data_IF_022207373763
#
_entry.id   IF_022207373763
#
_cell.length_a   1.000
_cell.length_b   1.000
_cell.length_c   1.000
_cell.angle_alpha   90.00
_cell.angle_beta   90.00
_cell.angle_gamma   90.00
#
_symmetry.space_group_name_H-M   'P 1'
#
loop_
_entity.id
_entity.type
_entity.pdbx_description
1 polymer ?
#
# COMPACT_ATOMS: atom_id res chain seq x y z
N UNK A 1 -30.11 -90.17 -15.33
CA UNK A 1 -30.55 -90.23 -14.40
C UNK A 1 -30.46 -88.85 -13.60
N UNK A 2 -31.79 -88.90 -13.26
CA UNK A 2 -32.40 -87.60 -12.09
C UNK A 2 -31.49 -86.70 -11.95
N UNK A 3 -32.05 -85.52 -11.21
CA UNK A 3 -33.46 -84.99 -11.00
C UNK A 3 -33.02 -83.27 -10.87
N UNK A 4 -33.88 -82.55 -12.16
CA UNK A 4 -34.88 -81.25 -11.31
C UNK A 4 -34.60 -80.95 -10.12
N UNK A 5 -34.64 -79.63 -9.85
CA UNK A 5 -35.48 -78.57 -8.91
C UNK A 5 -35.23 -77.14 -9.35
N UNK A 6 -36.18 -77.22 -9.60
CA UNK A 6 -36.35 -75.31 -9.86
C UNK A 6 -37.24 -74.56 -8.50
N UNK A 7 -36.15 -73.36 -8.70
CA UNK A 7 -36.38 -72.72 -7.71
C UNK A 7 -36.83 -70.75 -8.28
N UNK A 8 -37.51 -70.35 -8.62
CA UNK A 8 -38.19 -69.05 -9.12
C UNK A 8 -37.10 -67.82 -8.00
N UNK A 9 -36.25 -66.90 -8.98
CA UNK A 9 -36.22 -66.05 -7.78
C UNK A 9 -36.32 -64.40 -7.85
N UNK A 10 -37.02 -63.75 -6.98
CA UNK A 10 -37.82 -62.94 -6.58
C UNK A 10 -36.72 -61.30 -6.99
N UNK A 11 -37.40 -60.89 -8.44
CA UNK A 11 -36.55 -59.83 -8.57
C UNK A 11 -36.68 -58.65 -7.49
N UNK A 12 -36.14 -58.19 -6.93
CA UNK A 12 -35.89 -57.12 -5.91
C UNK A 12 -35.59 -55.83 -6.79
N UNK A 13 -36.23 -55.04 -7.48
CA UNK A 13 -36.31 -53.62 -7.99
C UNK A 13 -35.57 -52.64 -6.68
N UNK A 14 -34.32 -52.69 -6.95
CA UNK A 14 -33.97 -51.36 -5.80
C UNK A 14 -34.25 -50.37 -6.98
N UNK A 15 -35.12 -49.59 -6.14
CA UNK A 15 -35.56 -48.22 -6.87
C UNK A 15 -34.41 -47.32 -6.12
N UNK A 16 -33.11 -47.19 -6.71
CA UNK A 16 -32.17 -46.03 -6.54
C UNK A 16 -32.61 -44.42 -6.47
N UNK A 17 -33.29 -43.77 -5.73
CA UNK A 17 -33.91 -42.70 -5.60
C UNK A 17 -33.06 -41.58 -5.70
N UNK A 18 -31.78 -41.67 -6.88
CA UNK A 18 -31.14 -40.20 -7.26
C UNK A 18 -31.77 -39.05 -6.25
N UNK A 19 -31.55 -38.93 -5.50
CA UNK A 19 -31.56 -37.62 -4.96
C UNK A 19 -30.57 -36.77 -5.61
N UNK A 20 -31.31 -35.85 -6.80
CA UNK A 20 -30.71 -34.78 -7.43
C UNK A 20 -30.51 -33.88 -6.31
N UNK A 21 -29.91 -33.42 -5.46
CA UNK A 21 -29.65 -32.16 -5.04
C UNK A 21 -29.68 -31.13 -6.31
N UNK A 22 -30.52 -30.87 -6.62
CA UNK A 22 -30.72 -29.54 -6.72
C UNK A 22 -30.05 -28.24 -6.32
N UNK A 23 -28.70 -28.26 -5.90
CA UNK A 23 -27.75 -26.90 -5.51
C UNK A 23 -28.34 -25.75 -6.28
N UNK A 24 -29.58 -25.45 -6.51
CA UNK A 24 -30.27 -24.20 -6.93
C UNK A 24 -29.50 -23.15 -5.69
N UNK A 25 -28.38 -23.10 -5.26
CA UNK A 25 -28.34 -21.46 -4.77
C UNK A 25 -28.67 -20.76 -4.99
N UNK A 26 -29.95 -19.96 -4.81
CA UNK A 26 -31.02 -18.91 -5.51
C UNK A 26 -29.70 -17.78 -4.98
N UNK A 27 -29.17 -17.23 -6.17
CA UNK A 27 -28.15 -16.42 -5.87
C UNK A 27 -28.71 -15.09 -5.57
N UNK A 28 -28.52 -15.09 -4.14
CA UNK A 28 -29.83 -14.08 -3.46
C UNK A 28 -29.05 -12.73 -3.41
N UNK A 29 -30.00 -11.68 -3.72
CA UNK A 29 -30.04 -10.39 -3.79
C UNK A 29 -28.83 -9.76 -2.95
N UNK A 30 -27.52 -9.10 -2.95
CA UNK A 30 -27.00 -8.49 -1.86
C UNK A 30 -26.75 -7.22 -1.76
N UNK A 31 -27.55 -6.42 -0.67
CA UNK A 31 -27.02 -5.10 -0.63
C UNK A 31 -25.17 -4.83 -0.38
N UNK A 32 -24.72 -4.20 -1.07
CA UNK A 32 -22.66 -3.90 -0.93
C UNK A 32 -23.12 -1.99 -0.53
N UNK A 33 -22.99 -2.41 0.93
CA UNK A 33 -22.49 -1.09 1.66
C UNK A 33 -21.22 -0.75 2.44
N UNK A 34 -20.11 0.47 2.19
CA UNK A 34 -18.77 0.39 3.31
C UNK A 34 -19.79 0.50 4.69
N UNK A 35 -19.22 0.19 5.64
CA UNK A 35 -19.51 0.43 7.08
C UNK A 35 -18.31 0.82 7.60
N UNK A 36 -18.63 1.97 8.72
CA UNK A 36 -17.25 2.61 9.03
C UNK A 36 -18.21 2.59 10.28
N UNK A 37 -16.93 2.66 11.58
CA UNK A 37 -17.38 2.49 13.03
C UNK A 37 -16.22 3.50 13.16
N UNK A 38 -16.41 4.84 14.23
CA UNK A 38 -15.33 5.36 14.61
C UNK A 38 -14.53 4.35 15.68
N UNK A 39 -13.15 4.77 15.31
CA UNK A 39 -11.93 4.49 16.05
C UNK A 39 -11.37 3.22 15.05
N UNK A 40 -11.85 2.69 14.23
CA UNK A 40 -11.49 1.66 13.11
C UNK A 40 -10.35 2.39 12.42
N UNK A 41 -9.40 1.50 12.12
CA UNK A 41 -8.31 1.55 11.47
C UNK A 41 -8.06 0.50 10.27
N UNK A 42 -7.15 0.78 9.01
CA UNK A 42 -7.11 -0.29 7.97
C UNK A 42 -6.48 0.33 7.26
N UNK A 43 -5.02 -0.48 7.03
CA UNK A 43 -4.29 0.03 5.84
C UNK A 43 -4.52 -0.68 4.82
N UNK A 44 -3.98 0.05 3.47
CA UNK A 44 -3.72 -0.41 2.26
C UNK A 44 -2.46 -0.44 1.54
N UNK A 45 -1.83 -1.79 1.13
CA UNK A 45 -0.72 -2.04 0.66
C UNK A 45 -1.26 -1.93 -0.61
N UNK A 46 -0.40 -1.11 -1.76
CA UNK A 46 -0.63 -1.02 -2.99
C UNK A 46 0.93 -1.28 -4.27
N UNK A 47 0.75 -2.12 -4.88
CA UNK A 47 2.18 -2.14 -5.72
C UNK A 47 1.57 -1.78 -6.98
N UNK A 48 2.41 -0.99 -7.77
CA UNK A 48 2.29 -0.99 -8.80
C UNK A 48 3.29 -1.20 -10.04
N UNK A 49 2.75 -1.55 -11.12
CA UNK A 49 4.45 -1.64 -11.94
C UNK A 49 3.91 -1.25 -13.35
N UNK A 50 4.58 0.38 -13.23
CA UNK A 50 4.41 1.07 -14.49
C UNK A 50 5.58 1.10 -15.44
N UNK A 51 5.45 1.75 -17.14
CA UNK A 51 5.95 1.69 -18.25
C UNK A 51 5.55 3.22 -18.45
N UNK A 52 6.56 4.54 -18.37
CA UNK A 52 6.47 6.05 -18.56
C UNK A 52 7.13 6.00 -20.32
N UNK A 53 6.28 6.99 -21.13
CA UNK A 53 7.16 6.97 -22.27
C UNK A 53 6.49 8.72 -22.30
N UNK A 54 7.78 8.96 -23.09
CA UNK A 54 7.35 10.67 -23.93
C UNK A 54 7.79 10.68 -24.81
N UNK A 55 6.64 10.93 -25.56
CA UNK A 55 6.70 11.52 -27.29
C UNK A 55 7.02 10.02 -27.59
N UNK A 56 6.67 8.87 -27.80
CA UNK A 56 6.39 7.62 -27.57
C UNK A 56 8.06 7.15 -27.38
N UNK A 57 9.00 7.67 -26.42
CA UNK A 57 10.01 6.84 -26.25
C UNK A 57 9.81 6.52 -24.81
N UNK A 58 10.59 4.93 -24.55
CA UNK A 58 10.57 4.84 -23.14
C UNK A 58 11.64 6.14 -22.04
N UNK A 59 10.79 6.38 -21.15
CA UNK A 59 11.42 7.19 -20.45
C UNK A 59 12.23 6.38 -19.10
N UNK A 60 11.43 5.61 -18.40
CA UNK A 60 11.50 4.57 -17.57
C UNK A 60 10.27 3.67 -16.94
N UNK A 61 10.70 2.78 -16.32
CA UNK A 61 10.26 1.78 -15.59
C UNK A 61 9.88 2.02 -14.04
N UNK A 62 8.91 2.15 -13.25
CA UNK A 62 8.51 2.63 -12.22
C UNK A 62 8.27 1.13 -11.80
N UNK A 63 8.81 0.91 -10.34
CA UNK A 63 7.62 0.20 -9.62
C UNK A 63 7.64 1.46 -8.08
N UNK A 64 6.19 1.12 -7.97
CA UNK A 64 5.62 2.23 -6.96
C UNK A 64 5.19 0.90 -6.17
N UNK A 65 5.04 1.42 -4.53
CA UNK A 65 4.54 1.03 -3.54
C UNK A 65 3.97 2.07 -3.10
N UNK A 66 2.69 2.25 -2.51
CA UNK A 66 1.19 2.83 -1.96
C UNK A 66 1.54 2.31 -0.59
N UNK A 67 1.09 3.16 -0.06
CA UNK A 67 0.91 2.82 1.77
C UNK A 67 -0.07 3.56 2.09
N UNK A 68 -1.35 3.57 2.20
CA UNK A 68 -2.20 3.99 2.80
C UNK A 68 -2.69 3.27 3.86
N UNK A 69 -2.78 4.68 5.42
CA UNK A 69 -3.25 4.00 6.54
C UNK A 69 -4.33 5.21 7.35
N UNK A 70 -5.42 4.46 7.35
CA UNK A 70 -6.61 5.61 7.40
C UNK A 70 -7.54 5.20 8.81
N UNK A 71 -7.92 5.78 9.51
CA UNK A 71 -8.53 6.42 10.86
C UNK A 71 -9.59 6.49 10.36
N UNK A 72 -10.81 6.03 11.15
CA UNK A 72 -12.23 6.60 11.31
C UNK A 72 -12.79 7.06 12.92
N UNK A 73 -12.28 8.63 12.53
CA UNK A 73 -12.76 9.40 13.71
C UNK A 73 -14.24 10.15 13.70
N UNK A 74 -14.99 9.90 13.11
CA UNK A 74 -16.58 10.23 13.07
C UNK A 74 -17.11 9.53 12.11
N UNK A 75 -18.09 8.48 12.80
CA UNK A 75 -19.19 8.37 11.73
C UNK A 75 -20.97 9.25 11.99
N UNK A 76 -21.04 9.83 10.85
CA UNK A 76 -22.72 10.75 11.04
C UNK A 76 -23.37 9.94 11.16
N UNK A 77 -24.82 10.36 11.09
CA UNK A 77 -26.50 10.30 11.13
C UNK A 77 -26.80 9.54 10.41
N UNK A 78 -25.87 9.80 8.94
CA UNK A 78 -26.31 9.49 7.65
C UNK A 78 -25.22 7.70 7.63
N UNK A 79 -24.43 7.36 8.19
CA UNK A 79 -23.38 6.53 7.99
C UNK A 79 -22.31 6.88 7.19
N UNK A 80 -21.90 7.53 6.97
CA UNK A 80 -20.73 8.28 6.23
C UNK A 80 -19.70 8.40 7.18
N UNK A 81 -18.35 7.50 6.88
CA UNK A 81 -17.11 7.72 8.20
C UNK A 81 -16.43 9.25 7.24
N UNK A 82 -16.10 10.09 8.51
CA UNK A 82 -14.96 10.38 8.55
C UNK A 82 -13.43 10.18 8.73
N UNK A 83 -12.58 9.56 7.39
CA UNK A 83 -11.68 9.82 7.68
C UNK A 83 -10.38 10.48 7.45
N UNK A 84 -9.53 10.41 8.28
CA UNK A 84 -8.33 10.97 8.58
C UNK A 84 -7.14 9.56 8.09
N UNK A 85 -6.39 9.72 6.59
CA UNK A 85 -5.59 9.04 5.99
C UNK A 85 -4.53 10.01 5.52
N UNK A 86 -3.02 8.98 5.95
CA UNK A 86 -2.16 9.17 5.37
C UNK A 86 -1.52 8.46 4.19
N UNK A 87 -1.34 9.01 3.21
CA UNK A 87 -0.59 8.63 2.23
C UNK A 87 0.69 8.34 1.70
N UNK A 88 1.26 7.35 2.06
CA UNK A 88 2.73 7.68 1.30
C UNK A 88 3.34 6.36 0.19
N UNK A 89 3.55 7.14 -0.46
CA UNK A 89 4.12 6.91 -2.25
C UNK A 89 6.06 7.07 -1.97
N UNK A 90 6.43 5.42 -2.89
CA UNK A 90 7.31 5.11 -2.68
C UNK A 90 7.46 4.46 -4.31
N UNK A 91 8.35 5.21 -4.92
CA UNK A 91 9.28 5.44 -6.45
C UNK A 91 10.19 4.35 -6.43
N UNK A 92 10.37 3.26 -6.95
CA UNK A 92 11.79 3.06 -7.29
C UNK A 92 11.88 2.67 -8.98
N UNK A 93 12.77 3.78 -9.77
CA UNK A 93 12.85 3.82 -10.92
C UNK A 93 14.02 3.05 -11.51
N UNK A 94 13.90 3.09 -12.60
CA UNK A 94 15.02 1.86 -13.42
C UNK A 94 16.12 3.10 -14.36
N UNK A 95 15.92 3.91 -14.09
CA UNK A 95 16.77 5.32 -14.48
C UNK A 95 17.68 5.43 -13.64
N UNK A 96 17.77 5.26 -12.30
CA UNK A 96 18.57 5.48 -11.27
C UNK A 96 18.87 4.10 -10.36
N UNK A 97 19.62 3.67 -10.50
CA UNK A 97 20.52 2.18 -10.03
C UNK A 97 19.06 1.82 -9.10
N UNK A 98 18.82 0.68 -9.77
CA UNK A 98 18.06 -0.33 -9.03
C UNK A 98 18.62 -0.85 -7.74
N UNK A 99 18.54 -0.02 -6.50
CA UNK A 99 18.81 0.18 -5.01
C UNK A 99 18.11 -1.31 -5.26
N UNK A 100 18.00 -2.76 -4.10
CA UNK A 100 17.53 -3.59 -3.51
C UNK A 100 16.29 -3.69 -3.02
N UNK A 101 16.12 -2.27 -2.30
CA UNK A 101 15.49 -1.58 -1.19
C UNK A 101 14.87 -0.38 -1.69
N UNK A 102 13.24 -0.34 -0.99
CA UNK A 102 12.69 1.17 -1.45
C UNK A 102 12.80 2.22 -0.76
N UNK A 103 12.86 3.56 -0.99
CA UNK A 103 13.26 4.62 -0.29
C UNK A 103 12.19 5.02 -0.04
N UNK A 104 12.03 5.81 1.29
CA UNK A 104 10.87 5.92 2.09
C UNK A 104 10.40 7.09 1.29
N UNK A 105 8.60 7.16 0.92
CA UNK A 105 8.36 8.38 -0.14
C UNK A 105 7.85 9.01 0.42
N UNK A 106 7.54 10.16 -0.28
CA UNK A 106 6.47 11.33 0.34
C UNK A 106 5.01 10.90 0.96
N UNK A 107 4.93 11.54 1.70
CA UNK A 107 3.43 11.54 2.91
C UNK A 107 2.70 12.49 2.15
N UNK A 108 1.04 12.59 2.09
CA UNK A 108 0.37 12.79 1.80
C UNK A 108 -0.84 13.17 3.21
N UNK A 109 -1.46 13.86 3.64
CA UNK A 109 -2.39 14.14 4.67
C UNK A 109 -3.51 14.04 3.70
N UNK A 110 -4.67 13.33 4.46
CA UNK A 110 -5.88 13.93 3.98
C UNK A 110 -7.34 13.64 4.89
N UNK A 111 -8.33 14.44 4.44
CA UNK A 111 -9.41 14.48 5.60
C UNK A 111 -10.61 14.34 4.97
N UNK A 112 -11.26 13.30 4.55
CA UNK A 112 -12.58 13.26 3.67
C UNK A 112 -13.53 12.77 4.44
N UNK A 113 -15.09 12.99 4.14
CA UNK A 113 -16.08 12.30 4.71
C UNK A 113 -16.61 11.17 3.02
N UNK A 114 -17.02 9.68 3.54
CA UNK A 114 -17.14 8.85 2.18
C UNK A 114 -18.44 8.06 2.92
N UNK A 115 -19.51 8.29 1.66
CA UNK A 115 -20.48 7.51 2.42
C UNK A 115 -20.29 5.75 2.07
N UNK A 116 -21.90 5.39 2.31
CA UNK A 116 -22.40 4.14 2.41
C UNK A 116 -22.12 3.17 0.89
N UNK A 117 -21.98 3.75 -0.22
CA UNK A 117 -21.56 3.68 -1.47
C UNK A 117 -20.14 4.18 -2.03
N UNK A 118 -19.38 4.55 -1.11
CA UNK A 118 -18.07 4.72 -1.55
C UNK A 118 -17.87 6.02 -2.48
N UNK A 119 -18.72 7.33 -1.99
CA UNK A 119 -18.82 8.55 -2.69
C UNK A 119 -17.95 9.47 -1.76
N UNK A 120 -16.84 10.51 -2.13
CA UNK A 120 -16.52 11.48 -1.47
C UNK A 120 -16.60 12.60 -1.14
N UNK A 121 -16.13 13.32 -0.27
CA UNK A 121 -16.82 14.91 -0.01
C UNK A 121 -15.23 15.19 0.68
N UNK A 122 -14.65 15.59 -0.02
CA UNK A 122 -13.43 15.63 0.08
C UNK A 122 -12.71 17.26 -0.16
N UNK A 123 -11.89 18.14 0.35
CA UNK A 123 -11.62 19.09 -0.21
C UNK A 123 -10.67 19.40 -1.27
N UNK A 124 -10.60 20.13 -2.24
CA UNK A 124 -9.63 20.47 -2.87
C UNK A 124 -8.15 20.83 -3.13
N UNK A 125 -8.07 20.86 -1.76
CA UNK A 125 -6.41 20.97 -1.51
C UNK A 125 -5.81 19.84 -1.48
N UNK A 126 -6.43 18.45 -1.34
CA UNK A 126 -6.13 17.14 -1.15
C UNK A 126 -5.69 16.75 -2.43
N UNK A 127 -4.61 16.20 -2.59
CA UNK A 127 -4.24 15.23 -4.07
C UNK A 127 -4.37 14.18 -3.63
N UNK A 128 -4.34 13.40 -2.87
CA UNK A 128 -4.90 11.92 -2.48
C UNK A 128 -6.46 11.87 -1.82
N UNK A 129 -7.23 10.23 -2.22
CA UNK A 129 -6.53 9.74 -3.11
C UNK A 129 -6.62 10.09 -4.14
N UNK A 130 -5.86 9.67 -5.20
CA UNK A 130 -6.25 9.97 -6.81
C UNK A 130 -7.07 9.17 -7.63
N UNK A 131 -7.64 8.32 -7.18
CA UNK A 131 -9.07 7.66 -7.62
C UNK A 131 -10.03 8.03 -6.98
N UNK A 132 -11.22 8.84 -7.00
CA UNK A 132 -12.19 8.90 -5.94
C UNK A 132 -13.61 8.23 -6.81
N UNK A 133 -14.50 8.02 -6.02
CA UNK A 133 -15.99 7.88 -6.45
C UNK A 133 -15.90 6.26 -6.67
N UNK A 134 -14.41 5.26 -6.90
CA UNK A 134 -14.61 4.15 -7.13
C UNK A 134 -13.89 3.51 -5.76
N UNK A 135 -14.51 1.81 -5.57
CA UNK A 135 -16.15 1.63 -6.21
C UNK A 135 -17.69 2.98 -5.54
N UNK A 136 -17.78 3.19 -6.53
CA UNK A 136 -19.45 3.42 -6.32
C UNK A 136 -20.09 2.08 -5.72
N UNK A 137 -20.60 2.05 -4.87
CA UNK A 137 -21.83 0.58 -5.34
C UNK A 137 -23.16 1.15 -5.04
N UNK A 138 -23.81 0.03 -5.69
CA UNK A 138 -25.28 0.21 -6.32
C UNK A 138 -26.23 0.63 -5.10
N UNK A 139 -27.52 1.59 -5.80
CA UNK A 139 -28.46 1.75 -5.17
C UNK A 139 -29.31 0.92 -4.60
N UNK A 140 -29.35 -0.46 -5.05
CA UNK A 140 -30.50 -1.43 -4.68
C UNK A 140 -29.04 -2.74 -4.47
N UNK A 141 -29.79 -3.87 -4.01
CA UNK A 141 -29.50 -5.14 -3.42
C UNK A 141 -29.15 -6.27 -5.32
N UNK A 142 -28.15 -6.43 -5.50
CA UNK A 142 -27.69 -6.86 -6.67
C UNK A 142 -27.00 -8.74 -6.88
N UNK A 143 -27.13 -8.95 -7.50
CA UNK A 143 -26.92 -10.47 -7.82
C UNK A 143 -25.86 -10.93 -9.17
N UNK A 144 -24.98 -11.97 -9.02
CA UNK A 144 -24.08 -12.12 -9.95
C UNK A 144 -24.54 -11.90 -11.39
N UNK A 145 -24.25 -11.00 -12.71
CA UNK A 145 -25.01 -10.62 -13.76
C UNK A 145 -25.31 -9.29 -13.56
N UNK A 146 -25.54 -8.92 -12.32
CA UNK A 146 -25.99 -7.43 -12.98
C UNK A 146 -24.99 -6.22 -12.55
N UNK A 147 -25.35 -4.97 -13.50
CA UNK A 147 -24.55 -4.18 -13.72
C UNK A 147 -25.02 -2.87 -13.69
N UNK A 148 -24.15 -1.84 -13.26
CA UNK A 148 -24.43 -0.31 -13.25
C UNK A 148 -23.50 0.42 -13.40
N UNK A 149 -24.01 1.62 -13.56
CA UNK A 149 -22.89 2.82 -13.90
C UNK A 149 -22.91 3.82 -12.53
N UNK A 150 -21.64 4.51 -12.54
CA UNK A 150 -21.81 5.59 -11.38
C UNK A 150 -20.39 6.82 -11.81
N UNK A 151 -20.61 7.88 -11.71
CA UNK A 151 -19.27 8.94 -11.84
C UNK A 151 -18.49 8.65 -10.91
N UNK A 152 -16.98 8.19 -11.47
CA UNK A 152 -16.19 9.34 -10.55
C UNK A 152 -14.93 10.11 -11.25
N UNK A 153 -14.05 10.70 -10.65
CA UNK A 153 -13.12 11.23 -11.04
C UNK A 153 -11.20 10.46 -11.03
N UNK A 154 -10.48 10.97 -11.30
CA UNK A 154 -8.99 11.03 -11.05
C UNK A 154 -8.44 12.61 -10.58
N UNK A 155 -7.53 12.69 -9.55
CA UNK A 155 -7.16 14.30 -8.94
C UNK A 155 -5.54 13.62 -8.75
N UNK A 156 -4.95 14.32 -9.74
CA UNK A 156 -3.21 14.14 -10.38
C UNK A 156 -2.74 14.87 -9.75
N UNK A 157 -1.68 14.63 -9.02
CA UNK A 157 -1.00 15.66 -8.21
C UNK A 157 0.58 16.03 -9.70
N UNK A 158 0.07 16.88 -10.13
CA UNK A 158 0.91 17.93 -11.24
C UNK A 158 1.98 18.73 -10.73
N UNK A 159 2.12 19.23 -9.50
CA UNK A 159 2.92 20.25 -9.23
C UNK A 159 4.40 20.03 -9.53
N UNK A 160 4.95 18.90 -9.58
CA UNK A 160 6.07 19.08 -9.82
C UNK A 160 6.04 18.86 -11.55
N UNK A 161 5.63 18.88 -12.42
CA UNK A 161 5.70 19.05 -13.70
C UNK A 161 4.64 19.93 -13.84
N UNK A 162 3.96 20.86 -13.88
CA UNK A 162 3.57 21.75 -14.16
C UNK A 162 2.61 22.69 -13.46
N UNK A 163 3.91 22.95 -11.98
CA UNK A 163 2.87 23.48 -10.76
C UNK A 163 1.90 24.18 -10.29
N UNK A 164 0.83 22.93 -10.51
CA UNK A 164 -0.69 23.61 -9.98
C UNK A 164 -0.80 23.45 -9.15
N UNK A 165 -1.59 24.30 -8.34
CA UNK A 165 -1.80 24.51 -6.69
C UNK A 165 -2.58 23.47 -6.34
N UNK A 166 -3.49 23.01 -7.58
CA UNK A 166 -4.78 22.02 -6.95
C UNK A 166 -4.60 20.65 -7.74
N UNK A 167 -5.19 19.94 -7.55
CA UNK A 167 -5.52 18.46 -8.26
C UNK A 167 -5.99 18.67 -9.57
N UNK A 168 -5.14 18.35 -10.49
CA UNK A 168 -5.87 18.34 -11.99
C UNK A 168 -6.91 17.31 -12.03
N UNK A 169 -8.28 17.57 -11.98
CA UNK A 169 -9.58 16.53 -12.07
C UNK A 169 -9.68 16.14 -13.47
N UNK A 170 -9.61 14.67 -13.86
CA UNK A 170 -9.95 14.00 -15.22
C UNK A 170 -11.34 12.99 -14.14
N UNK A 171 -13.04 13.44 -15.01
CA UNK A 171 -14.02 13.23 -14.82
C UNK A 171 -13.98 11.78 -15.93
N UNK A 172 -15.00 10.86 -15.46
CA UNK A 172 -14.97 9.47 -16.77
C UNK A 172 -16.59 9.28 -15.56
N UNK A 173 -17.26 7.59 -16.55
CA UNK A 173 -18.24 7.28 -16.20
C UNK A 173 -17.24 5.71 -15.74
N UNK A 174 -17.78 4.83 -14.58
CA UNK A 174 -17.52 3.55 -14.51
C UNK A 174 -18.69 2.90 -14.44
N UNK A 175 -17.94 1.87 -15.65
CA UNK A 175 -19.25 0.78 -15.28
C UNK A 175 -18.64 -0.79 -14.22
N UNK A 176 -19.90 -0.97 -13.65
CA UNK A 176 -19.82 -2.49 -12.52
C UNK A 176 -20.42 -3.39 -12.99
N UNK A 177 -19.61 -4.49 -12.61
CA UNK A 177 -20.30 -5.86 -13.38
C UNK A 177 -20.25 -6.90 -12.03
N UNK A 178 -20.89 -7.23 -10.86
CA UNK A 178 -21.21 -8.42 -10.19
C UNK A 178 -21.03 -9.56 -10.84
N UNK A 179 -19.67 -10.04 -10.68
CA UNK A 179 -19.56 -11.32 -11.69
C UNK A 179 -20.02 -12.73 -10.92
N UNK A 180 -19.27 -12.90 -9.72
CA UNK A 180 -19.83 -13.77 -9.05
C UNK A 180 -19.15 -13.97 -7.53
N UNK A 181 -19.67 -15.11 -6.49
CA UNK A 181 -19.57 -15.35 -5.65
C UNK A 181 -18.09 -15.92 -5.30
N UNK A 182 -17.13 -15.72 -4.86
CA UNK A 182 -15.96 -16.63 -4.69
C UNK A 182 -15.21 -16.98 -3.00
N UNK A 183 -15.09 -18.20 -3.13
CA UNK A 183 -14.20 -18.84 -1.81
C UNK A 183 -13.05 -17.53 -2.14
N UNK A 184 -12.22 -17.39 -0.72
CA UNK A 184 -11.38 -16.96 -0.79
C UNK A 184 -10.00 -16.89 0.70
N UNK A 185 -9.20 -16.83 0.71
CA UNK A 185 -8.65 -16.11 2.18
C UNK A 185 -8.40 -14.86 2.19
N UNK A 186 -9.14 -14.13 2.98
CA UNK A 186 -8.86 -12.74 3.88
C UNK A 186 -7.34 -12.28 3.83
N UNK A 187 -7.30 -11.02 3.16
CA UNK A 187 -5.57 -10.53 2.93
C UNK A 187 -5.62 -10.04 4.45
N UNK A 188 -6.01 -10.06 5.80
CA UNK A 188 -5.87 -9.56 6.59
C UNK A 188 -5.05 -10.61 7.44
N UNK A 189 -4.14 -10.25 8.82
CA UNK A 189 -3.31 -11.01 9.71
C UNK A 189 -4.32 -12.13 9.56
N UNK A 190 -5.77 -12.38 10.07
CA UNK A 190 -6.40 -13.59 10.58
C UNK A 190 -6.62 -14.72 9.33
N UNK A 191 -6.21 -14.29 8.19
CA UNK A 191 -6.54 -14.93 7.03
C UNK A 191 -7.51 -16.30 6.84
N UNK A 192 -8.58 -15.61 7.58
CA UNK A 192 -9.87 -16.38 7.81
C UNK A 192 -10.21 -16.19 5.73
N UNK A 193 -11.30 -17.86 5.88
CA UNK A 193 -11.82 -18.27 4.49
C UNK A 193 -13.03 -17.20 4.84
N UNK A 194 -12.79 -16.52 3.58
CA UNK A 194 -14.61 -16.25 3.46
C UNK A 194 -15.48 -15.74 2.09
N UNK A 195 -16.25 -15.49 1.87
CA UNK A 195 -17.08 -15.34 0.87
C UNK A 195 -17.05 -14.07 0.03
N UNK A 196 -16.00 -13.76 -0.86
CA UNK A 196 -16.12 -12.56 -1.34
C UNK A 196 -17.09 -12.23 -2.75
N UNK A 197 -17.17 -11.10 -2.75
CA UNK A 197 -18.49 -10.35 -4.30
C UNK A 197 -17.50 -10.35 -5.09
N UNK A 198 -17.20 -10.83 -6.06
CA UNK A 198 -15.96 -10.12 -7.17
C UNK A 198 -16.54 -9.11 -8.15
N UNK A 199 -16.40 -8.17 -8.01
CA UNK A 199 -16.87 -6.92 -8.71
C UNK A 199 -15.62 -6.11 -9.80
N UNK A 200 -16.47 -6.51 -11.08
CA UNK A 200 -15.48 -5.38 -12.30
C UNK A 200 -15.73 -4.45 -12.41
N UNK A 201 -15.36 -3.59 -12.54
CA UNK A 201 -15.26 -2.09 -12.79
C UNK A 201 -14.50 -1.45 -14.12
N UNK A 202 -14.53 -0.75 -14.45
CA UNK A 202 -14.09 -0.30 -16.26
C UNK A 202 -14.55 0.98 -16.26
N UNK A 203 -13.59 2.38 -16.50
CA UNK A 203 -14.19 2.92 -17.06
C UNK A 203 -12.88 3.55 -17.70
N UNK A 204 -13.29 4.31 -18.91
CA UNK A 204 -12.28 5.16 -19.70
C UNK A 204 -12.59 6.90 -19.64
N UNK A 205 -11.19 7.04 -19.73
CA UNK A 205 -11.23 8.85 -19.59
C UNK A 205 -11.41 9.44 -21.03
N UNK A 206 -12.11 10.49 -21.39
CA UNK A 206 -11.40 11.43 -22.41
C UNK A 206 -12.02 13.09 -21.97
N UNK A 207 -10.81 13.68 -22.10
CA UNK A 207 -11.20 14.66 -21.10
C UNK A 207 -10.32 15.62 -21.91
N UNK A 208 -11.10 17.00 -22.40
CA UNK A 208 -10.23 18.29 -22.93
C UNK A 208 -10.25 19.41 -21.74
N UNK A 209 -8.78 19.38 -21.40
CA UNK A 209 -8.61 20.79 -20.52
C UNK A 209 -9.06 22.39 -20.85
N UNK A 210 -9.46 23.33 -20.36
CA UNK A 210 -9.81 24.43 -20.45
C UNK A 210 -8.34 25.05 -21.08
N UNK A 211 -8.13 25.91 -21.72
CA UNK A 211 -6.88 26.56 -22.11
C UNK A 211 -7.10 28.08 -21.59
N UNK A 212 -6.14 28.38 -20.59
CA UNK A 212 -6.26 29.32 -19.66
C UNK A 212 -5.90 30.55 -20.68
N UNK A 213 -6.93 31.52 -20.57
CA UNK A 213 -6.47 32.74 -20.72
C UNK A 213 -4.86 33.58 -21.07
N UNK A 214 -4.28 33.30 -20.42
CA UNK A 214 -2.87 33.58 -20.00
C UNK A 214 -2.17 32.39 -20.38
N UNK A 215 -2.13 31.00 -21.48
CA UNK A 215 -1.48 30.05 -21.91
C UNK A 215 -0.01 30.24 -22.59
N UNK A 216 0.14 31.52 -22.74
CA UNK A 216 1.38 32.05 -23.57
C UNK A 216 2.10 32.27 -23.04
N UNK A 217 2.05 32.69 -21.75
CA UNK A 217 2.99 32.86 -19.98
C UNK A 217 3.13 31.87 -19.35
N UNK A 218 2.52 30.31 -19.30
CA UNK A 218 2.40 29.27 -18.82
C UNK A 218 3.71 28.61 -19.62
N UNK A 219 4.61 27.80 -18.80
CA UNK A 219 5.73 26.72 -19.18
C UNK A 219 5.12 25.60 -19.87
N UNK A 220 4.47 25.06 -19.58
CA UNK A 220 3.31 23.86 -20.61
C UNK A 220 2.61 23.42 -19.20
N UNK A 221 1.25 22.58 -19.73
CA UNK A 221 0.16 22.04 -19.07
C UNK A 221 -0.21 20.98 -19.70
N UNK A 222 -1.34 19.90 -19.17
CA UNK A 222 -2.13 19.10 -19.86
C UNK A 222 -3.70 19.70 -20.57
N UNK A 223 -3.71 19.76 -21.81
CA UNK A 223 -4.50 19.66 -22.50
C UNK A 223 -5.74 18.87 -22.54
N UNK A 224 -5.23 17.29 -23.17
CA UNK A 224 -5.69 16.32 -23.39
C UNK A 224 -5.10 15.21 -22.41
N UNK A 225 -6.37 14.61 -22.07
CA UNK A 225 -6.27 13.22 -20.63
C UNK A 225 -7.59 12.07 -21.59
N UNK A 226 -6.82 10.93 -21.88
CA UNK A 226 -7.31 9.92 -22.31
C UNK A 226 -6.78 8.41 -21.63
N UNK A 227 -7.63 7.69 -21.44
CA UNK A 227 -7.31 6.47 -20.87
C UNK A 227 -8.52 5.37 -20.48
N UNK A 228 -7.62 4.33 -20.04
CA UNK A 228 -8.62 3.27 -19.23
C UNK A 228 -7.90 2.75 -17.75
N UNK A 229 -9.06 2.25 -17.30
CA UNK A 229 -9.20 1.25 -15.66
C UNK A 229 -9.92 0.43 -16.18
N UNK A 230 -9.15 -1.08 -16.05
CA UNK A 230 -9.91 -1.98 -16.11
C UNK A 230 -9.71 -2.82 -14.35
N UNK A 231 -10.84 -3.12 -13.46
CA UNK A 231 -9.96 -3.61 -12.21
C UNK A 231 -10.64 -4.73 -11.57
N UNK A 232 -10.57 -5.51 -11.29
CA UNK A 232 -10.99 -6.94 -10.56
C UNK A 232 -11.38 -6.44 -8.80
N UNK A 233 -12.39 -6.37 -7.82
CA UNK A 233 -12.34 -6.53 -6.84
C UNK A 233 -12.64 -7.19 -6.39
N UNK A 234 -12.25 -7.75 -4.58
CA UNK A 234 -12.90 -8.77 -3.99
C UNK A 234 -13.26 -7.93 -2.81
N UNK A 235 -14.86 -7.95 -2.91
CA UNK A 235 -15.20 -7.10 -1.78
C UNK A 235 -15.74 -7.81 -0.45
N UNK A 236 -15.50 -7.65 0.57
CA UNK A 236 -15.61 -8.14 1.87
C UNK A 236 -17.26 -7.88 2.50
N UNK A 237 -18.61 -8.31 2.05
CA UNK A 237 -20.16 -7.59 2.42
C UNK A 237 -19.97 -7.77 4.07
N UNK A 238 -19.31 -8.63 4.61
CA UNK A 238 -19.59 -8.84 5.82
C UNK A 238 -18.81 -7.60 6.46
N UNK A 239 -17.31 -7.08 6.57
CA UNK A 239 -16.61 -5.85 6.86
C UNK A 239 -17.33 -4.52 6.08
N UNK A 240 -17.79 -4.50 4.96
CA UNK A 240 -18.01 -3.84 4.35
C UNK A 240 -17.15 -2.87 3.70
N UNK A 241 -15.78 -3.65 2.82
CA UNK A 241 -15.18 -3.19 2.54
C UNK A 241 -13.90 -3.71 0.99
N UNK A 242 -13.26 -3.24 0.61
CA UNK A 242 -12.55 -3.84 -0.44
C UNK A 242 -11.43 -4.73 0.47
N UNK A 243 -11.44 -5.61 0.22
CA UNK A 243 -10.30 -6.81 0.96
C UNK A 243 -8.68 -7.18 -0.04
N UNK A 244 -8.75 -6.93 -1.35
CA UNK A 244 -7.87 -6.70 -2.58
C UNK A 244 -8.58 -6.64 -3.82
N UNK A 245 -7.30 -5.70 -4.23
CA UNK A 245 -7.69 -6.10 -6.06
C UNK A 245 -6.49 -5.66 -7.01
N UNK A 246 -6.95 -5.91 -8.29
CA UNK A 246 -5.86 -6.05 -9.41
C UNK A 246 -6.37 -4.41 -10.38
N UNK A 247 -5.15 -4.10 -11.20
CA UNK A 247 -6.06 -2.99 -11.58
C UNK A 247 -5.06 -3.13 -13.45
N UNK A 248 -5.51 -3.15 -14.49
CA UNK A 248 -4.49 -2.81 -15.75
C UNK A 248 -4.71 -1.58 -16.12
N UNK A 249 -3.80 -0.51 -16.28
CA UNK A 249 -4.40 0.67 -16.60
C UNK A 249 -3.36 1.31 -17.72
N UNK A 250 -3.83 2.05 -18.96
CA UNK A 250 -3.12 3.18 -19.24
C UNK A 250 -3.56 4.68 -19.26
N UNK A 251 -3.12 5.54 -19.09
CA UNK A 251 -3.19 7.13 -18.92
C UNK A 251 -2.49 8.02 -20.11
N UNK A 252 -2.46 8.71 -21.19
CA UNK A 252 -1.84 9.23 -22.13
C UNK A 252 -2.26 10.77 -22.17
N UNK A 253 -1.71 11.86 -21.41
CA UNK A 253 -1.26 13.05 -21.20
C UNK A 253 -0.38 13.70 -22.40
N UNK A 254 -1.49 14.87 -23.04
CA UNK A 254 -1.36 15.72 -23.96
C UNK A 254 -0.87 16.85 -23.70
N UNK A 255 0.17 17.36 -23.80
CA UNK A 255 0.57 18.86 -23.19
C UNK A 255 0.11 20.34 -24.05
N UNK A 256 0.01 21.54 -23.86
CA UNK A 256 0.26 22.65 -24.51
C UNK A 256 1.33 22.91 -25.55
N UNK A 257 2.25 22.30 -25.17
CA UNK A 257 3.42 22.55 -26.08
C UNK A 257 3.82 20.86 -26.80
N UNK A 258 2.82 20.22 -26.44
CA UNK A 258 2.67 19.21 -27.70
C UNK A 258 3.37 18.16 -27.27
N UNK A 259 3.92 17.80 -26.28
CA UNK A 259 4.21 16.83 -25.57
C UNK A 259 3.34 15.13 -25.02
N UNK A 260 3.85 14.32 -25.56
CA UNK A 260 2.65 13.45 -25.09
C UNK A 260 3.31 12.62 -23.53
N UNK A 261 2.45 12.37 -22.75
CA UNK A 261 3.26 11.73 -21.35
C UNK A 261 2.07 10.12 -21.60
N UNK A 262 2.52 9.01 -21.78
CA UNK A 262 2.14 8.02 -21.81
C UNK A 262 2.27 6.79 -20.84
N UNK A 263 1.32 6.47 -19.56
CA UNK A 263 1.66 5.52 -18.47
C UNK A 263 0.74 4.63 -18.71
N UNK A 264 1.78 3.49 -18.64
CA UNK A 264 0.73 2.17 -18.84
C UNK A 264 1.49 0.88 -17.47
N UNK A 265 0.01 0.78 -16.67
CA UNK A 265 0.71 0.00 -15.83
C UNK A 265 -0.41 -1.16 -15.36
N UNK A 266 0.14 -1.88 -14.12
CA UNK A 266 -0.79 -3.05 -13.34
C UNK A 266 -0.36 -2.61 -12.07
N UNK A 267 -1.17 -2.58 -11.03
CA UNK A 267 -1.53 -2.69 -9.90
C UNK A 267 -2.14 -3.97 -8.90
N UNK A 268 -1.78 -4.43 -7.87
CA UNK A 268 -2.61 -5.22 -6.68
C UNK A 268 -2.20 -3.85 -5.50
N UNK A 269 -3.71 -4.53 -5.18
CA UNK A 269 -3.72 -3.83 -3.64
C UNK A 269 -4.70 -4.71 -2.45
N UNK A 270 -4.08 -4.96 -1.63
CA UNK A 270 -4.75 -5.25 -0.57
C UNK A 270 -4.83 -4.69 0.57
N UNK A 271 -5.96 -4.83 1.57
CA UNK A 271 -5.90 -4.25 3.10
C UNK A 271 -5.66 -5.44 3.61
N UNK A 272 -4.82 -4.50 4.76
CA UNK A 272 -4.34 -5.47 5.90
C UNK A 272 -4.69 -5.33 7.40
N UNK A 273 -4.46 -5.63 8.36
CA UNK A 273 -4.59 -4.97 9.47
C UNK A 273 -3.63 -3.73 9.95
N UNK A 274 -4.28 -3.55 10.94
CA UNK A 274 -3.22 -1.86 11.62
C UNK A 274 -3.16 -2.45 12.88
N UNK A 275 -1.46 -2.51 13.46
CA UNK A 275 -1.26 -2.81 14.45
C UNK A 275 -0.34 -1.46 15.21
N UNK A 276 -0.97 -1.33 16.14
CA UNK A 276 0.36 0.33 16.45
C UNK A 276 1.48 -0.71 17.08
N UNK A 277 2.29 -0.19 16.68
CA UNK A 277 3.83 -0.76 17.44
C UNK A 277 4.47 0.24 18.84
N UNK A 278 4.00 1.60 18.63
CA UNK A 278 4.21 1.97 19.47
C UNK A 278 3.54 2.61 20.87
N UNK A 279 3.28 1.12 21.59
CA UNK A 279 2.58 0.97 22.58
C UNK A 279 3.48 1.37 23.86
N UNK A 280 2.75 1.57 25.35
CA UNK A 280 3.69 0.96 26.85
C UNK A 280 4.20 -0.40 26.57
N UNK A 281 2.96 -1.35 26.50
CA UNK A 281 3.75 -2.66 26.31
C UNK A 281 4.47 -3.38 25.58
N UNK A 282 4.25 -2.85 24.08
CA UNK A 282 5.34 -3.13 23.21
C UNK A 282 6.81 -2.56 23.52
N UNK A 283 7.00 -1.23 23.92
CA UNK A 283 8.09 -0.64 24.24
C UNK A 283 8.78 -1.37 25.22
N UNK A 284 8.14 -1.63 26.42
CA UNK A 284 8.18 -2.35 27.60
C UNK A 284 8.61 -4.04 27.16
N UNK A 285 8.30 -4.47 26.10
CA UNK A 285 8.82 -5.84 25.72
C UNK A 285 9.86 -5.84 24.75
N UNK A 286 9.87 -4.88 24.21
CA UNK A 286 11.59 -4.77 23.54
C UNK A 286 12.56 -4.28 24.55
N UNK A 287 12.34 -3.53 25.40
CA UNK A 287 13.40 -3.11 26.20
C UNK A 287 13.71 -4.26 26.83
N UNK A 288 13.01 -5.49 27.53
CA UNK A 288 12.95 -6.61 28.22
C UNK A 288 13.93 -7.40 27.29
N UNK A 289 13.41 -7.41 25.73
CA UNK A 289 14.11 -8.04 24.81
C UNK A 289 15.96 -8.06 24.67
N UNK A 290 15.78 -6.47 24.67
CA UNK A 290 17.06 -6.23 24.37
C UNK A 290 18.20 -6.34 25.42
N UNK A 291 17.62 -6.50 26.87
CA UNK A 291 18.69 -6.71 28.05
C UNK A 291 18.56 -7.70 28.47
N UNK A 292 17.70 -9.06 27.80
CA UNK A 292 18.26 -10.47 27.72
C UNK A 292 19.03 -10.70 26.54
N UNK A 293 18.64 -10.42 25.32
CA UNK A 293 19.70 -10.71 24.44
C UNK A 293 20.99 -9.81 24.66
N UNK A 294 21.46 -8.85 25.51
CA UNK A 294 22.78 -8.18 25.83
C UNK A 294 22.82 -7.56 25.06
N UNK A 295 22.26 -7.04 24.36
CA UNK A 295 22.41 -6.02 23.49
C UNK A 295 23.12 -4.56 23.75
N UNK A 296 23.93 -4.14 23.58
CA UNK A 296 25.20 -3.11 23.69
C UNK A 296 24.85 -1.78 22.90
N UNK A 297 24.99 -0.57 23.58
CA UNK A 297 24.71 0.29 22.57
C UNK A 297 23.43 0.32 21.34
N UNK A 298 22.41 -0.21 22.13
CA UNK A 298 20.63 -0.26 21.48
C UNK A 298 19.93 0.40 22.47
N UNK A 299 19.16 1.30 22.17
CA UNK A 299 18.01 2.54 22.92
C UNK A 299 16.84 2.17 22.00
N UNK A 300 15.70 2.12 22.86
CA UNK A 300 14.64 1.95 22.50
C UNK A 300 14.21 3.08 22.87
N UNK A 301 12.66 3.86 21.44
CA UNK A 301 12.47 5.13 21.79
C UNK A 301 10.65 4.97 21.18
N UNK A 302 9.64 5.45 21.83
CA UNK A 302 8.58 5.97 21.15
C UNK A 302 8.62 7.33 20.27
N UNK A 303 8.10 7.02 18.65
CA UNK A 303 7.95 8.42 17.62
C UNK A 303 6.75 8.45 17.23
N UNK A 304 6.22 9.36 16.64
CA UNK A 304 4.62 9.66 16.33
C UNK A 304 4.88 8.51 15.08
N UNK A 305 6.03 7.90 14.39
CA UNK A 305 6.09 7.32 13.32
C UNK A 305 6.34 5.62 13.52
N UNK A 306 5.91 5.01 15.18
CA UNK A 306 6.18 3.94 15.41
C UNK A 306 7.45 3.80 17.15
N UNK A 307 7.39 2.46 17.17
CA UNK A 307 8.41 2.02 18.06
C UNK A 307 10.12 1.88 17.27
N UNK A 308 11.38 2.85 17.15
CA UNK A 308 12.28 3.18 17.58
C UNK A 308 13.41 2.39 17.89
N UNK A 309 14.18 1.28 17.23
CA UNK A 309 15.65 0.53 18.04
C UNK A 309 16.60 1.57 17.02
N UNK A 310 17.27 2.22 18.17
CA UNK A 310 18.53 2.94 17.38
C UNK A 310 19.61 2.15 17.77
N UNK A 311 20.46 2.02 16.65
CA UNK A 311 22.14 1.45 17.08
C UNK A 311 22.56 2.16 17.01
N UNK A 312 23.47 2.94 18.27
CA UNK A 312 24.45 3.62 18.34
C UNK A 312 25.88 3.35 17.96
N UNK A 313 26.68 4.00 17.59
CA UNK A 313 27.96 3.43 17.16
C UNK A 313 28.28 1.91 16.32
N UNK A 314 27.38 2.18 15.45
CA UNK A 314 27.27 0.88 14.48
C UNK A 314 28.06 1.07 13.68
N UNK A 315 29.08 -0.19 13.37
CA UNK A 315 30.37 -0.26 12.73
C UNK A 315 30.31 -1.14 11.32
N UNK A 316 30.98 -0.15 10.22
CA UNK A 316 30.65 -0.47 9.00
C UNK A 316 32.27 -0.53 8.32
N UNK A 317 32.82 -1.04 7.50
CA UNK A 317 34.45 -0.91 7.04
C UNK A 317 34.77 0.92 6.62
N UNK A 318 35.82 1.16 6.84
CA UNK A 318 36.08 2.29 7.15
C UNK A 318 35.73 2.68 5.90
N UNK A 319 34.75 4.56 5.81
CA UNK A 319 34.67 4.83 4.34
C UNK A 319 33.66 4.03 2.81
N UNK A 320 33.25 3.25 3.85
CA UNK A 320 32.10 2.32 3.15
C UNK A 320 30.42 2.14 3.79
N UNK A 321 29.78 1.26 3.46
CA UNK A 321 28.61 1.39 3.88
C UNK A 321 28.85 -1.25 4.13
N UNK A 322 29.76 -1.31 4.09
CA UNK A 322 29.98 -2.56 4.42
C UNK A 322 29.85 -3.27 6.01
N UNK A 323 28.67 -3.74 6.40
CA UNK A 323 28.47 -3.97 7.53
C UNK A 323 29.60 -4.91 8.48
N UNK A 324 30.25 -4.62 9.33
CA UNK A 324 31.17 -5.75 10.08
C UNK A 324 30.01 -7.31 10.40
N UNK A 325 31.28 -7.85 10.46
CA UNK A 325 30.44 -9.17 11.41
C UNK A 325 30.09 -9.30 12.50
N UNK A 326 30.48 -8.83 13.29
CA UNK A 326 30.25 -8.36 14.57
C UNK A 326 28.73 -6.99 14.72
N UNK A 327 28.75 -6.56 13.79
CA UNK A 327 27.03 -5.78 13.61
C UNK A 327 26.14 -6.85 13.00
N UNK A 328 26.79 -7.68 12.03
CA UNK A 328 25.58 -8.46 11.77
C UNK A 328 24.57 -9.82 12.73
N UNK A 329 25.51 -9.85 13.60
CA UNK A 329 25.59 -10.90 14.74
C UNK A 329 24.45 -9.88 15.87
N UNK A 330 24.71 -8.17 16.34
CA UNK A 330 23.77 -7.58 16.68
C UNK A 330 22.67 -7.52 15.70
N UNK A 331 22.57 -7.39 14.49
CA UNK A 331 21.13 -7.53 13.79
C UNK A 331 20.33 -8.32 13.96
N UNK A 332 20.71 -9.69 13.72
CA UNK A 332 20.78 -11.42 14.00
C UNK A 332 19.75 -10.95 15.10
N UNK A 333 20.59 -10.61 16.20
CA UNK A 333 19.60 -10.30 17.91
C UNK A 333 18.32 -9.45 17.48
N UNK A 334 18.05 -8.47 16.72
CA UNK A 334 17.24 -7.20 16.53
C UNK A 334 16.39 -8.11 15.58
N UNK A 335 17.08 -8.78 14.90
CA UNK A 335 15.92 -8.98 13.90
C UNK A 335 14.84 -10.17 14.64
N UNK A 336 14.89 -11.05 15.61
CA UNK A 336 14.36 -12.15 16.95
C UNK A 336 13.23 -11.00 17.55
N UNK A 337 13.72 -9.82 17.62
CA UNK A 337 12.89 -8.37 17.91
C UNK A 337 11.74 -8.33 17.25
N UNK A 338 12.29 -7.95 16.38
CA UNK A 338 11.43 -7.26 15.16
C UNK A 338 10.22 -8.39 14.76
N UNK A 339 10.71 -9.71 14.61
CA UNK A 339 9.62 -11.03 14.18
C UNK A 339 8.46 -11.36 14.45
N UNK A 340 8.39 -10.47 16.12
CA UNK A 340 7.13 -10.58 16.72
C UNK A 340 6.33 -9.01 16.13
N UNK A 341 6.61 -8.53 15.65
CA UNK A 341 6.06 -7.26 15.09
C UNK A 341 5.36 -7.88 13.54
N UNK A 342 4.03 -7.26 13.01
CA UNK A 342 3.68 -7.57 11.63
C UNK A 342 4.09 -6.45 10.58
N UNK A 343 4.62 -5.28 11.70
CA UNK A 343 4.48 -3.89 11.15
C UNK A 343 5.76 -3.48 10.15
N UNK A 344 5.30 -2.87 9.22
CA UNK A 344 6.83 -2.81 7.97
C UNK A 344 8.07 -2.05 9.10
N UNK A 345 9.17 -1.76 8.05
CA UNK A 345 10.07 -1.25 8.37
C UNK A 345 10.42 -0.10 7.90
N UNK A 346 11.36 0.93 8.94
CA UNK A 346 11.86 2.07 8.42
C UNK A 346 13.33 2.22 8.66
N UNK A 347 13.97 1.75 7.69
CA UNK A 347 15.65 2.00 8.01
C UNK A 347 16.32 3.56 8.09
N UNK A 348 16.33 4.48 9.25
CA UNK A 348 16.96 5.47 8.99
C UNK A 348 18.35 5.40 9.21
N UNK A 349 19.17 5.48 8.30
CA UNK A 349 20.58 6.72 8.55
C UNK A 349 20.66 7.28 8.77
N UNK A 350 22.14 7.97 9.49
CA UNK A 350 22.62 9.34 10.51
C UNK A 350 24.17 9.26 9.87
N UNK A 351 24.33 10.12 10.24
CA UNK A 351 25.87 10.18 10.42
C UNK A 351 26.64 10.94 11.01
N UNK A 352 27.88 11.65 11.78
CA UNK A 352 28.26 12.65 12.70
C UNK A 352 28.37 13.42 11.11
N UNK A 353 28.51 14.57 11.34
CA UNK A 353 28.97 15.73 10.51
C UNK A 353 30.47 15.77 10.34
N UNK A 354 31.03 15.19 9.35
CA UNK A 354 32.40 15.21 8.73
C UNK A 354 32.37 14.82 7.59
N UNK A 355 32.74 15.76 6.80
CA UNK A 355 32.71 16.06 5.12
C UNK A 355 31.50 16.83 4.68
N UNK A 356 31.30 17.20 3.42
CA UNK A 356 30.19 17.53 3.36
C UNK A 356 29.12 17.14 3.62
N UNK A 357 27.79 17.73 3.22
CA UNK A 357 26.20 17.62 3.70
C UNK A 357 25.88 16.29 3.17
N UNK A 358 26.27 16.69 1.21
CA UNK A 358 26.07 16.06 0.20
C UNK A 358 26.45 14.57 0.32
N UNK A 359 27.53 14.28 0.81
CA UNK A 359 28.07 13.26 1.06
C UNK A 359 28.08 12.56 2.79
N UNK A 360 27.79 13.52 3.66
CA UNK A 360 27.04 12.93 5.00
C UNK A 360 25.60 12.16 4.82
N UNK A 361 25.25 12.88 3.21
CA UNK A 361 23.32 12.25 2.96
C UNK A 361 23.72 11.33 2.21
N UNK A 362 24.53 10.62 1.14
CA UNK A 362 24.84 9.28 0.22
C UNK A 362 25.28 8.57 1.45
N UNK A 363 26.28 8.45 1.95
CA UNK A 363 26.92 7.47 2.93
C UNK A 363 25.92 7.38 4.08
N UNK A 364 24.99 8.32 4.43
CA UNK A 364 23.72 7.42 5.37
C UNK A 364 22.81 6.69 4.72
N UNK A 365 22.50 7.39 3.53
CA UNK A 365 21.47 6.20 3.03
C UNK A 365 22.35 4.69 2.27
N UNK A 366 23.28 4.82 2.05
CA UNK A 366 23.88 3.33 1.86
C UNK A 366 24.49 3.56 2.91
N UNK A 367 23.81 3.23 4.10
CA UNK A 367 24.31 2.54 5.38
C UNK A 367 22.84 1.76 5.66
N UNK A 368 21.88 2.72 5.64
CA UNK A 368 20.45 2.13 5.65
C UNK A 368 20.22 1.08 4.89
N UNK A 369 20.48 1.72 3.57
CA UNK A 369 20.64 0.29 2.75
C UNK A 369 21.23 -1.22 2.90
N UNK A 370 22.58 -1.13 3.73
CA UNK A 370 22.97 -1.96 3.80
C UNK A 370 22.79 -2.44 5.46
N UNK A 371 21.72 -2.08 5.77
CA UNK A 371 20.86 -2.88 6.87
C UNK A 371 19.65 -3.46 6.17
N UNK A 372 18.81 -2.90 5.38
CA UNK A 372 17.88 -3.14 4.85
C UNK A 372 18.00 -4.35 4.17
N UNK A 373 19.02 -4.71 3.86
CA UNK A 373 19.57 -5.28 2.28
C UNK A 373 19.52 -6.38 3.48
N UNK A 374 20.71 -6.56 4.38
CA UNK A 374 20.49 -7.75 5.16
C UNK A 374 19.33 -8.16 5.73
N UNK A 375 18.45 -7.14 6.67
CA UNK A 375 17.42 -7.63 7.01
C UNK A 375 16.30 -8.70 6.44
N UNK A 376 16.25 -8.22 4.95
CA UNK A 376 15.81 -8.63 3.27
C UNK A 376 16.20 -10.31 3.37
N UNK A 377 17.41 -10.57 3.31
CA UNK A 377 18.27 -11.46 3.32
C UNK A 377 17.91 -12.63 4.04
N UNK A 378 17.80 -12.15 5.54
CA UNK A 378 17.70 -12.74 6.67
C UNK A 378 15.98 -13.74 6.65
N UNK A 379 15.19 -12.90 5.85
CA UNK A 379 13.52 -12.91 5.65
C UNK A 379 13.10 -12.57 6.92
N UNK A 380 13.50 -11.54 7.80
CA UNK A 380 12.95 -10.74 8.27
C UNK A 380 11.75 -9.90 8.03
N UNK A 381 11.45 -9.31 6.85
CA UNK A 381 10.67 -8.97 6.17
C UNK A 381 11.14 -8.96 4.14
N UNK A 382 9.44 -8.79 3.48
CA UNK A 382 10.46 -8.99 2.29
C UNK A 382 10.59 -7.31 1.71
N UNK A 383 10.95 -6.91 0.45
CA UNK A 383 11.42 -5.63 0.17
C UNK A 383 10.39 -4.53 -0.11
N UNK A 384 9.03 -4.85 0.28
CA UNK A 384 8.11 -4.24 -0.08
C UNK A 384 7.48 -3.86 1.28
N UNK A 385 7.88 -4.28 2.52
CA UNK A 385 7.68 -4.43 4.04
C UNK A 385 8.89 -3.52 4.70
N UNK A 386 9.64 -2.89 3.95
CA UNK A 386 11.33 -2.53 4.48
C UNK A 386 11.42 -0.86 3.49
N UNK A 387 11.61 -0.21 3.96
CA UNK A 387 11.95 1.27 3.31
C UNK A 387 13.11 1.75 4.11
N UNK A 388 13.90 2.44 3.25
CA UNK A 388 15.00 3.77 3.93
C UNK A 388 15.22 4.69 3.52
N UNK A 389 15.71 5.41 4.46
CA UNK A 389 15.98 7.17 4.61
C UNK A 389 17.40 7.31 5.15
N UNK A 390 17.89 8.02 4.36
CA UNK A 390 18.91 8.56 4.95
C UNK A 390 19.06 10.40 5.06
N UNK A 391 19.20 10.34 6.22
CA UNK A 391 19.35 12.43 6.74
C UNK A 391 20.74 12.43 7.35
N UNK A 392 21.67 11.82 6.87
CA UNK A 392 23.06 12.57 6.72
C UNK A 392 23.09 12.86 8.20
N UNK A 393 23.81 14.27 7.96
CA UNK A 393 24.10 14.83 9.46
C UNK A 393 23.47 16.08 10.16
N UNK A 394 21.90 15.69 9.40
CA UNK A 394 20.52 16.35 9.85
C UNK A 394 19.82 16.94 11.08
N UNK A 395 19.88 15.57 11.51
CA UNK A 395 19.61 15.15 12.82
C UNK A 395 20.03 14.33 14.07
N UNK A 396 20.70 15.24 14.51
CA UNK A 396 22.03 15.12 15.25
C UNK A 396 21.75 14.56 16.97
N UNK A 397 22.03 13.52 17.85
CA UNK A 397 21.45 13.45 18.65
C UNK A 397 22.00 13.48 19.97
N UNK A 398 24.10 13.84 19.62
CA UNK A 398 24.71 14.83 20.39
C UNK A 398 25.24 15.93 19.58
N UNK A 399 26.53 16.48 20.40
CA UNK A 399 27.50 17.43 19.95
C UNK A 399 28.27 16.77 19.07
N UNK A 400 28.40 17.20 17.57
CA UNK A 400 29.66 16.75 16.77
C UNK A 400 30.76 17.92 17.37
N UNK A 401 30.61 18.65 18.46
CA UNK A 401 32.20 18.83 18.90
C UNK A 401 32.93 18.05 19.48
N UNK A 402 32.47 16.60 20.14
CA UNK A 402 32.71 15.78 20.84
C UNK A 402 33.17 13.88 20.42
N UNK A 403 34.30 13.25 20.54
CA UNK A 403 34.36 11.76 19.92
C UNK A 403 32.79 11.12 20.38
N UNK A 404 32.46 11.77 21.46
CA UNK A 404 31.82 10.94 22.19
C UNK A 404 30.13 10.87 21.08
N UNK A 405 29.99 12.30 21.32
CA UNK A 405 28.74 13.40 20.34
C UNK A 405 29.06 12.18 19.22
N UNK A 406 29.58 12.26 18.37
CA UNK A 406 30.03 12.14 17.26
C UNK A 406 29.92 10.61 16.88
N UNK A 407 30.75 9.67 17.93
CA UNK A 407 30.13 8.36 17.64
C UNK A 407 28.22 8.44 18.30
N UNK A 408 27.23 8.51 19.12
CA UNK A 408 26.16 8.40 18.92
C UNK A 408 25.56 9.47 17.50
N UNK A 409 26.04 10.35 17.64
CA UNK A 409 25.27 10.34 15.65
C UNK A 409 25.69 9.64 14.62
N UNK A 410 27.09 8.85 14.74
CA UNK A 410 26.86 7.59 13.63
C UNK A 410 25.96 6.52 14.19
N UNK A 411 24.83 6.43 14.02
CA UNK A 411 23.74 5.04 13.99
C UNK A 411 23.21 4.82 12.87
N UNK A 412 22.26 3.75 12.93
CA UNK A 412 20.55 3.47 12.20
C UNK A 412 19.91 3.05 13.14
N UNK A 413 19.00 3.95 13.36
CA UNK A 413 17.51 3.46 13.51
C UNK A 413 16.94 2.34 12.78
N UNK A 414 15.88 1.42 13.56
CA UNK A 414 15.14 0.83 13.25
C UNK A 414 13.66 1.28 13.49
N UNK A 415 12.80 1.37 12.65
CA UNK A 415 11.37 2.16 13.16
C UNK A 415 10.71 0.93 12.73
N UNK A 416 9.84 0.51 13.63
CA UNK A 416 8.97 -0.46 13.30
C UNK A 416 7.44 0.43 13.02
N UNK A 417 6.99 0.48 11.96
CA UNK A 417 6.21 1.63 12.06
C UNK A 417 4.71 0.89 12.21
N UNK A 418 3.82 2.07 12.77
CA UNK A 418 2.70 2.11 13.29
C UNK A 418 1.46 2.41 11.92
N UNK A 419 2.51 2.68 10.89
CA UNK A 419 1.42 3.54 9.80
C UNK A 419 1.29 2.34 8.22
#
# INVERSE_FOLDING_TARGET
>A
MKKIINQRNLCKLCFFFLLTFDANAQDSEKLLRFKYKTGDNYRVLSTVNETVKVNGRLNHVAEIVNRVSAHITDVDENGRGLNEATFMTTENSTSTSAKGTLTYGNEYESKYWRDAKGVYEIGKQYFMPVVRDVPCLPEKAVKPGDTWTANGHEAHDLRRSFANEEPYIVPFTATYKYIRDEQGVSSDSKHEKKTFQVLSVKYTMSFESPIPENAWSLDDFPVTTMGFSNQTLWWDNEKGQIDHYTEDFRIVMETYLGNQYDFTGRAHAEVTDFERSATDENLSVVLEKVKVLELEDVSVTKSEKGLTIALENIQFKPNSAVLMDSEKAKLKKIAKIIEDFPNDLLISGHTALSGTPESCQVLSEERADSVAQYLIKTGVRDKYHIFTQGFGSRVPLASNSTPEGMAKNRRVEITILDK
#
